data_IF_990736184335
#
_entry.id   IF_990736184335
#
_cell.length_a   1.000
_cell.length_b   1.000
_cell.length_c   1.000
_cell.angle_alpha   90.00
_cell.angle_beta   90.00
_cell.angle_gamma   90.00
#
_symmetry.space_group_name_H-M   'P 1'
#
loop_
_entity.id
_entity.type
_entity.pdbx_description
1 polymer ?
#
# COMPACT_ATOMS: atom_id res chain seq x y z
N UNK A 1 4.71 86.47 9.67
CA UNK A 1 4.68 85.36 10.42
C UNK A 1 4.26 84.30 10.14
N UNK A 2 4.92 83.45 9.80
CA UNK A 2 3.92 82.10 8.85
C UNK A 2 4.79 80.85 9.15
N UNK A 3 4.27 80.43 10.52
CA UNK A 3 4.37 79.08 11.19
C UNK A 3 4.20 78.29 10.04
N UNK A 4 5.28 77.31 9.40
CA UNK A 4 4.73 75.92 8.67
C UNK A 4 4.43 74.83 9.30
N UNK A 5 3.61 74.50 9.00
CA UNK A 5 3.34 73.00 9.93
C UNK A 5 3.69 71.49 9.26
N UNK A 6 4.74 70.79 9.18
CA UNK A 6 5.12 69.63 8.80
C UNK A 6 4.47 68.51 9.07
N UNK A 7 3.49 67.93 8.27
CA UNK A 7 2.94 66.91 8.96
C UNK A 7 3.44 65.53 8.90
N UNK A 8 3.90 65.12 9.49
CA UNK A 8 4.68 63.86 9.27
C UNK A 8 3.75 62.68 9.07
N UNK A 9 3.72 62.09 8.23
CA UNK A 9 2.72 60.77 7.28
C UNK A 9 3.52 59.89 7.98
N UNK A 10 3.12 59.28 8.82
CA UNK A 10 3.88 57.33 9.27
C UNK A 10 2.93 56.55 9.05
N UNK A 11 3.73 56.16 8.02
CA UNK A 11 3.49 54.58 6.89
C UNK A 11 3.86 53.47 7.93
N UNK A 12 2.69 52.95 8.18
CA UNK A 12 2.57 51.45 8.77
C UNK A 12 2.39 50.68 7.84
N UNK A 13 3.87 49.72 7.16
CA UNK A 13 3.74 48.76 6.71
C UNK A 13 3.47 47.87 7.14
N UNK A 14 2.13 47.26 7.13
CA UNK A 14 1.95 45.88 7.38
C UNK A 14 2.75 44.33 6.95
N UNK A 15 3.58 43.96 7.26
CA UNK A 15 4.21 42.95 6.73
C UNK A 15 3.08 41.58 6.90
N UNK A 16 2.24 41.58 6.38
CA UNK A 16 1.50 39.65 6.07
C UNK A 16 2.96 39.07 5.87
N UNK A 17 2.76 38.14 6.96
CA UNK A 17 3.35 37.07 6.91
C UNK A 17 2.79 35.93 6.39
N UNK A 18 2.89 35.75 5.12
CA UNK A 18 1.98 34.27 4.48
C UNK A 18 3.18 33.53 4.72
N UNK A 19 2.66 32.67 5.92
CA UNK A 19 3.01 30.89 6.29
C UNK A 19 2.46 30.11 5.62
N UNK A 20 3.39 30.14 4.64
CA UNK A 20 3.32 28.97 3.76
C UNK A 20 3.56 27.63 4.47
N UNK A 21 2.03 26.57 4.46
CA UNK A 21 2.14 25.45 4.88
C UNK A 21 2.91 24.71 3.27
N UNK A 22 4.09 24.61 3.41
CA UNK A 22 4.49 23.25 2.75
C UNK A 22 3.73 22.12 3.51
N UNK A 23 2.80 21.52 2.51
CA UNK A 23 2.29 20.52 2.19
C UNK A 23 3.29 19.11 1.89
N UNK A 24 3.85 19.17 2.82
CA UNK A 24 4.63 18.01 2.37
C UNK A 24 4.15 16.61 1.84
N UNK A 25 4.12 16.69 0.13
CA UNK A 25 3.80 15.58 -0.92
C UNK A 25 4.47 13.94 0.13
N UNK A 26 4.31 13.23 1.45
CA UNK A 26 5.00 12.24 1.42
C UNK A 26 4.89 11.51 0.24
N UNK A 27 6.51 11.45 -0.31
CA UNK A 27 6.79 10.71 -1.71
C UNK A 27 6.16 9.15 -1.41
N UNK A 28 5.10 8.82 -1.70
CA UNK A 28 4.37 7.82 -1.79
C UNK A 28 5.40 6.57 -2.37
N UNK A 29 5.85 5.62 -1.77
CA UNK A 29 6.84 4.88 -1.94
C UNK A 29 5.75 3.65 -3.07
N UNK A 30 6.51 3.54 -4.21
CA UNK A 30 4.98 3.05 -5.17
C UNK A 30 4.86 1.26 -4.20
N UNK A 31 3.30 1.52 -4.50
CA UNK A 31 3.42 -0.29 -4.30
C UNK A 31 4.64 -1.20 -5.03
N UNK A 32 4.62 -2.36 -4.64
CA UNK A 32 5.06 -3.46 -5.23
C UNK A 32 4.75 -3.32 -6.39
N UNK A 33 5.61 -4.04 -7.67
CA UNK A 33 4.72 -3.99 -8.75
C UNK A 33 3.78 -5.27 -9.01
N UNK A 34 2.56 -4.86 -9.37
CA UNK A 34 1.51 -5.94 -9.67
C UNK A 34 1.46 -6.00 -11.22
N UNK A 35 1.71 -5.10 -11.91
CA UNK A 35 1.45 -5.45 -13.67
C UNK A 35 2.63 -6.73 -14.23
N UNK A 36 2.75 -7.92 -14.33
CA UNK A 36 3.76 -8.59 -14.91
C UNK A 36 4.36 -7.76 -15.96
N UNK A 37 5.57 -8.04 -16.29
CA UNK A 37 6.09 -7.82 -17.14
C UNK A 37 5.58 -7.97 -18.61
N UNK A 38 5.80 -9.40 -18.49
CA UNK A 38 4.80 -10.29 -19.82
C UNK A 38 4.07 -9.37 -20.47
N UNK A 39 2.99 -8.80 -19.98
CA UNK A 39 1.59 -7.67 -19.85
C UNK A 39 1.98 -6.27 -20.40
N UNK A 40 3.36 -6.13 -19.64
CA UNK A 40 3.73 -4.39 -20.11
C UNK A 40 4.94 -4.85 -21.15
N UNK A 41 5.31 -5.48 -21.94
CA UNK A 41 6.02 -6.15 -22.79
C UNK A 41 5.48 -6.57 -24.18
N UNK A 42 4.03 -6.76 -23.99
CA UNK A 42 3.24 -7.47 -24.91
C UNK A 42 3.70 -8.89 -24.90
N UNK A 43 4.43 -9.37 -24.54
CA UNK A 43 4.61 -10.87 -24.70
C UNK A 43 3.68 -11.84 -24.59
N UNK A 44 2.51 -11.15 -23.55
CA UNK A 44 1.27 -11.75 -22.78
C UNK A 44 0.14 -11.13 -23.88
N UNK A 45 0.01 -12.00 -24.82
CA UNK A 45 -1.21 -11.18 -25.32
C UNK A 45 -2.52 -11.29 -24.93
N UNK A 46 -3.66 -9.95 -24.79
CA UNK A 46 -4.82 -10.16 -24.16
C UNK A 46 -6.01 -11.10 -24.97
N UNK A 47 -6.13 -12.20 -24.38
CA UNK A 47 -7.29 -13.05 -24.95
C UNK A 47 -8.72 -12.18 -24.12
N UNK A 48 -8.92 -11.57 -23.33
CA UNK A 48 -10.12 -11.12 -23.07
C UNK A 48 -10.09 -10.58 -21.73
N UNK A 49 -11.42 -10.18 -20.76
CA UNK A 49 -11.58 -9.77 -19.54
C UNK A 49 -11.95 -10.59 -18.90
N UNK A 50 -11.41 -10.34 -17.01
CA UNK A 50 -12.18 -11.38 -16.22
C UNK A 50 -14.00 -10.80 -16.03
N UNK A 51 -14.94 -12.05 -16.25
CA UNK A 51 -16.24 -11.66 -15.58
C UNK A 51 -16.35 -10.86 -14.65
N UNK A 52 -17.11 -9.53 -14.61
CA UNK A 52 -17.29 -8.45 -14.00
C UNK A 52 -18.12 -9.14 -12.04
N UNK A 53 -18.60 -9.95 -12.23
CA UNK A 53 -19.14 -10.59 -11.48
C UNK A 53 -18.60 -11.59 -11.05
N UNK A 54 -17.43 -12.00 -10.92
CA UNK A 54 -16.48 -13.64 -10.74
C UNK A 54 -16.07 -12.96 -9.57
N UNK A 55 -16.01 -13.51 -8.04
CA UNK A 55 -16.01 -13.44 -7.19
C UNK A 55 -14.00 -13.49 -6.69
N UNK A 56 -13.25 -12.82 -5.94
CA UNK A 56 -12.18 -12.85 -6.01
C UNK A 56 -11.18 -12.50 -4.54
N UNK A 57 -10.24 -13.06 -4.41
CA UNK A 57 -10.19 -12.49 -3.14
C UNK A 57 -8.66 -12.10 -3.17
N UNK A 58 -8.58 -10.87 -2.48
CA UNK A 58 -6.95 -10.25 -2.21
C UNK A 58 -6.67 -10.24 -1.02
N UNK A 59 -5.60 -9.95 -0.54
CA UNK A 59 -4.50 -9.33 0.85
C UNK A 59 -4.42 -8.52 0.50
N UNK A 60 -4.50 -6.92 1.32
CA UNK A 60 -4.31 -5.90 1.22
C UNK A 60 -3.12 -5.72 3.04
N UNK A 61 -1.92 -5.50 1.79
CA UNK A 61 -0.88 -5.50 2.97
C UNK A 61 -0.77 -4.41 3.07
N UNK A 62 -0.36 -3.90 4.73
CA UNK A 62 0.48 -2.71 5.50
C UNK A 62 1.56 -2.77 5.45
N UNK A 63 2.44 -1.65 5.57
CA UNK A 63 3.69 -1.53 6.17
C UNK A 63 4.22 -1.53 6.95
N UNK A 64 4.94 -1.73 7.45
CA UNK A 64 6.02 -1.61 9.01
C UNK A 64 5.44 -0.05 9.26
N UNK A 65 5.31 0.66 10.32
CA UNK A 65 5.88 1.76 10.56
C UNK A 65 7.11 2.26 10.63
N UNK A 66 7.90 1.91 10.89
CA UNK A 66 9.44 1.76 11.22
C UNK A 66 10.78 0.67 11.09
N UNK A 67 10.86 0.33 9.60
CA UNK A 67 11.19 -0.63 9.28
C UNK A 67 12.98 -0.43 10.12
N UNK A 68 13.56 0.93 9.83
CA UNK A 68 14.86 0.76 10.82
C UNK A 68 15.16 0.33 11.83
N UNK A 69 14.15 1.31 12.60
CA UNK A 69 13.86 0.36 14.06
C UNK A 69 14.33 -1.21 14.11
N UNK A 70 13.02 -1.54 13.24
CA UNK A 70 13.03 -3.31 13.80
C UNK A 70 14.64 -3.78 12.92
N UNK A 71 15.02 -3.30 12.17
CA UNK A 71 16.59 -3.46 11.67
C UNK A 71 17.65 -3.28 12.60
N UNK A 72 17.86 -1.84 13.57
CA UNK A 72 18.31 -2.08 14.87
C UNK A 72 18.06 -2.79 15.63
N UNK A 73 16.91 -2.55 16.06
CA UNK A 73 16.27 -4.62 17.26
C UNK A 73 16.74 -5.92 16.70
N UNK A 74 16.58 -6.01 15.53
CA UNK A 74 17.06 -7.12 15.08
C UNK A 74 18.64 -7.25 15.04
N UNK A 75 19.11 -6.69 14.71
CA UNK A 75 21.07 -6.11 15.45
C UNK A 75 21.31 -6.52 16.62
N UNK A 76 20.60 -5.60 18.12
CA UNK A 76 20.97 -6.08 19.22
C UNK A 76 20.08 -7.03 19.64
N UNK A 77 18.97 -8.15 19.48
CA UNK A 77 18.57 -9.41 19.22
C UNK A 77 19.56 -10.53 18.81
N UNK A 78 20.08 -10.15 17.90
CA UNK A 78 21.32 -11.40 17.60
C UNK A 78 22.96 -10.98 18.24
N UNK A 79 22.95 -10.11 18.49
CA UNK A 79 24.33 -9.39 19.69
C UNK A 79 24.32 -10.00 21.01
N UNK A 80 25.49 -10.96 21.11
CA UNK A 80 25.37 -11.62 22.61
C UNK A 80 25.87 -10.70 23.47
N UNK A 81 26.82 -9.34 23.21
CA UNK A 81 26.71 -8.30 24.08
C UNK A 81 25.74 -7.32 24.44
N UNK A 82 24.62 -7.77 23.46
CA UNK A 82 23.60 -6.90 23.80
C UNK A 82 22.46 -7.23 25.09
N UNK A 83 21.75 -6.38 25.67
CA UNK A 83 20.94 -6.42 27.00
C UNK A 83 19.43 -6.92 25.98
N UNK A 84 19.55 -6.93 25.16
CA UNK A 84 18.09 -7.52 24.04
C UNK A 84 18.93 -8.71 23.69
N UNK A 85 19.76 -9.17 23.97
CA UNK A 85 20.11 -10.83 23.29
C UNK A 85 19.20 -11.64 23.37
N UNK A 86 18.66 -12.41 22.25
CA UNK A 86 17.63 -13.44 22.35
C UNK A 86 16.00 -12.64 22.82
N UNK A 87 16.13 -11.79 23.40
CA UNK A 87 14.48 -10.88 24.14
C UNK A 87 13.73 -11.20 23.25
N UNK A 88 13.06 -12.67 22.42
CA UNK A 88 11.75 -12.29 21.27
C UNK A 88 11.07 -11.13 21.40
N UNK A 89 10.01 -10.65 21.09
CA UNK A 89 9.02 -9.90 21.17
C UNK A 89 7.50 -11.05 20.86
N UNK A 90 6.59 -11.10 21.43
CA UNK A 90 5.54 -11.76 21.11
C UNK A 90 4.86 -10.74 20.37
N UNK A 91 3.78 -11.24 19.59
CA UNK A 91 3.02 -10.58 18.61
C UNK A 91 2.44 -9.14 18.94
N UNK A 92 2.09 -9.14 20.04
CA UNK A 92 1.63 -8.01 20.61
C UNK A 92 2.25 -6.86 20.66
N UNK A 93 3.81 -6.84 21.19
CA UNK A 93 4.80 -6.20 21.20
C UNK A 93 5.54 -5.61 19.88
N UNK A 94 5.33 -6.99 19.26
CA UNK A 94 5.82 -6.34 17.86
C UNK A 94 5.09 -5.14 17.32
N UNK A 95 3.88 -5.86 17.44
CA UNK A 95 2.74 -5.07 16.52
C UNK A 95 2.34 -3.37 17.32
N UNK A 96 3.02 -3.61 18.59
CA UNK A 96 2.96 -2.26 19.49
C UNK A 96 4.04 -1.10 18.47
N UNK A 97 4.93 -1.78 18.31
CA UNK A 97 6.67 -1.29 17.96
C UNK A 97 6.87 -0.92 16.58
N UNK A 98 6.68 -2.01 16.00
CA UNK A 98 6.51 -1.63 14.30
C UNK A 98 5.47 -2.08 13.45
N UNK A 99 4.14 -2.59 13.88
CA UNK A 99 3.19 -2.73 13.04
C UNK A 99 2.36 -1.56 12.64
N UNK A 100 1.69 -1.60 11.64
CA UNK A 100 0.52 -0.78 11.48
C UNK A 100 -0.13 -0.22 12.59
N UNK A 101 -0.80 1.20 12.52
CA UNK A 101 -1.53 1.67 13.69
C UNK A 101 -2.64 0.84 13.63
N UNK A 102 -3.74 1.53 14.74
CA UNK A 102 -4.84 0.71 14.72
C UNK A 102 -5.73 1.93 13.44
N UNK A 103 -5.82 3.11 13.86
CA UNK A 103 -6.31 3.91 12.96
C UNK A 103 -6.21 3.42 11.18
N UNK A 104 -4.72 3.67 11.06
CA UNK A 104 -4.32 3.02 9.12
C UNK A 104 -4.98 1.97 9.28
N UNK A 105 -4.90 0.49 10.25
CA UNK A 105 -5.43 -0.51 10.05
C UNK A 105 -7.72 -0.37 9.39
N UNK A 106 -8.19 0.31 10.78
CA UNK A 106 -9.29 0.62 10.64
C UNK A 106 -9.97 1.50 8.86
N UNK A 107 -9.21 2.56 9.10
CA UNK A 107 -9.06 3.10 7.56
C UNK A 107 -9.10 1.94 6.16
N UNK A 108 -8.37 0.83 6.35
CA UNK A 108 -8.35 0.51 5.33
C UNK A 108 -9.11 -0.48 5.09
N UNK A 109 -10.15 -1.11 6.39
CA UNK A 109 -11.65 -1.80 6.45
C UNK A 109 -12.34 -0.83 6.00
N UNK A 110 -12.32 0.27 6.05
CA UNK A 110 -13.45 1.37 5.84
C UNK A 110 -13.32 1.35 4.39
N UNK A 111 -12.08 1.63 3.53
CA UNK A 111 -11.99 1.64 2.56
C UNK A 111 -12.82 0.61 1.80
N UNK A 112 -12.20 -0.56 2.43
CA UNK A 112 -12.65 -2.07 1.79
C UNK A 112 -14.50 -2.14 1.64
N UNK A 113 -14.92 -1.73 2.84
CA UNK A 113 -15.92 -1.94 2.65
C UNK A 113 -16.82 -0.88 1.92
N UNK A 114 -16.23 0.43 1.64
CA UNK A 114 -17.30 1.76 0.92
C UNK A 114 -16.98 1.12 -0.65
N UNK A 115 -15.97 0.38 -0.64
CA UNK A 115 -15.47 0.00 -2.08
C UNK A 115 -16.77 -1.68 -2.69
N UNK A 116 -18.07 -2.07 -1.60
CA UNK A 116 -18.30 -3.62 -1.51
C UNK A 116 -17.67 -4.60 -1.33
N UNK A 117 -16.22 -4.57 -0.89
CA UNK A 117 -15.54 -5.58 -0.46
C UNK A 117 -15.86 -6.04 1.19
N UNK A 118 -16.10 -7.31 1.26
CA UNK A 118 -15.96 -8.06 2.53
C UNK A 118 -14.72 -8.43 2.84
N UNK A 119 -14.73 -8.17 4.35
CA UNK A 119 -13.48 -8.59 4.97
C UNK A 119 -13.88 -9.53 5.63
N UNK A 120 -12.96 -10.89 4.99
CA UNK A 120 -13.03 -12.55 5.37
C UNK A 120 -11.40 -12.37 6.14
N UNK A 121 -10.93 -11.67 6.80
CA UNK A 121 -9.68 -12.16 7.63
C UNK A 121 -8.92 -10.84 7.87
N UNK A 122 -8.59 -10.83 9.45
CA UNK A 122 -8.06 -9.89 9.94
C UNK A 122 -6.52 -10.81 10.20
N UNK A 123 -5.27 -9.84 10.68
CA UNK A 123 -4.30 -10.67 11.54
C UNK A 123 -3.92 -9.83 12.45
N UNK A 124 -3.38 -10.73 13.42
CA UNK A 124 -3.42 -9.77 14.79
C UNK A 124 -2.18 -8.93 14.95
N UNK A 125 -1.12 -9.07 14.26
CA UNK A 125 -0.44 -7.88 13.51
C UNK A 125 -0.65 -6.90 13.05
N UNK A 126 -2.23 -6.60 12.34
CA UNK A 126 -2.88 -5.34 11.96
C UNK A 126 -1.71 -5.45 10.36
N UNK A 127 -0.85 -6.30 9.99
CA UNK A 127 -0.13 -6.02 8.38
C UNK A 127 -1.48 -6.77 7.27
N UNK A 128 -2.22 -7.61 7.73
CA UNK A 128 -2.84 -8.30 6.61
C UNK A 128 -4.54 -8.07 6.72
N UNK A 129 -4.97 -7.50 5.43
CA UNK A 129 -6.24 -7.49 5.56
C UNK A 129 -6.78 -8.78 4.22
N UNK A 130 -7.22 -9.57 4.35
CA UNK A 130 -8.31 -10.46 3.44
C UNK A 130 -8.88 -9.77 3.35
N UNK A 131 -9.71 -9.64 1.94
CA UNK A 131 -10.96 -9.25 1.42
C UNK A 131 -11.09 -10.09 0.25
N UNK A 132 -13.04 -10.14 0.11
CA UNK A 132 -13.55 -10.92 -0.75
C UNK A 132 -14.41 -9.57 -1.74
N UNK A 133 -14.41 -9.83 -3.17
CA UNK A 133 -15.21 -8.88 -3.92
C UNK A 133 -14.82 -9.41 -4.91
N UNK A 134 -16.45 -8.88 -5.88
CA UNK A 134 -16.50 -8.63 -7.28
C UNK A 134 -15.12 -8.11 -8.11
N UNK A 135 -15.05 -9.01 -8.85
CA UNK A 135 -14.04 -7.81 -10.12
C UNK A 135 -14.41 -6.28 -10.27
N UNK A 136 -15.96 -5.98 -10.15
CA UNK A 136 -16.59 -5.01 -10.97
C UNK A 136 -15.80 -4.25 -9.67
N UNK A 137 -16.25 -4.26 -8.03
CA UNK A 137 -15.73 -3.54 -7.37
C UNK A 137 -14.50 -3.55 -7.03
N UNK A 138 -13.64 -4.60 -7.27
CA UNK A 138 -12.19 -4.74 -7.16
C UNK A 138 -11.40 -3.32 -8.51
N UNK A 139 -12.04 -3.39 -9.80
CA UNK A 139 -11.53 -2.57 -10.08
C UNK A 139 -11.89 -1.08 -10.61
N UNK A 140 -13.26 -0.83 -9.91
CA UNK A 140 -13.33 0.74 -8.72
C UNK A 140 -12.83 0.79 -8.21
N UNK A 141 -12.11 0.09 -7.08
CA UNK A 141 -11.63 0.06 -5.79
C UNK A 141 -10.35 0.28 -5.74
N UNK A 142 -9.57 0.13 -6.64
CA UNK A 142 -8.25 0.00 -7.09
C UNK A 142 -7.71 0.83 -8.53
N UNK A 143 -9.10 1.36 -9.32
CA UNK A 143 -8.91 2.31 -10.86
C UNK A 143 -7.92 1.17 -11.56
N UNK A 144 -8.50 -0.14 -11.95
CA UNK A 144 -7.70 -0.87 -12.75
C UNK A 144 -8.78 -1.63 -13.91
N UNK A 145 -8.04 -2.36 -14.81
CA UNK A 145 -9.00 -3.56 -15.48
C UNK A 145 -8.36 -5.10 -15.11
N UNK A 146 -8.96 -5.84 -14.89
CA UNK A 146 -8.35 -7.05 -14.77
C UNK A 146 -8.53 -8.02 -16.32
N UNK A 147 -7.35 -7.60 -16.73
CA UNK A 147 -7.39 -8.71 -18.41
C UNK A 147 -7.20 -10.15 -17.69
N UNK A 148 -7.53 -11.01 -19.10
CA UNK A 148 -7.48 -12.32 -19.25
C UNK A 148 -5.93 -12.21 -20.60
N UNK A 149 -4.86 -13.10 -20.35
CA UNK A 149 -3.70 -13.20 -20.67
C UNK A 149 -3.72 -14.68 -21.38
N UNK A 150 -2.55 -14.87 -22.68
CA UNK A 150 -2.20 -15.87 -22.80
C UNK A 150 -0.79 -15.74 -22.16
N UNK A 151 -0.44 -17.26 -21.56
CA UNK A 151 0.66 -16.86 -20.99
C UNK A 151 1.77 -17.29 -22.18
N UNK A 152 3.26 -16.74 -22.03
CA UNK A 152 4.08 -16.38 -22.99
C UNK A 152 4.80 -17.98 -23.24
N UNK A 153 4.87 -18.54 -22.10
CA UNK A 153 5.53 -20.08 -22.06
C UNK A 153 4.65 -21.39 -21.72
N UNK A 154 3.39 -21.37 -21.07
CA UNK A 154 2.86 -21.99 -20.68
C UNK A 154 0.89 -22.62 -21.72
N UNK A 155 0.81 -23.50 -21.94
CA UNK A 155 -0.12 -23.69 -22.50
C UNK A 155 -1.54 -23.36 -21.41
N UNK A 156 -1.91 -22.30 -20.97
CA UNK A 156 -2.79 -21.69 -20.12
C UNK A 156 -2.81 -19.93 -20.41
N UNK A 157 -4.14 -19.39 -19.74
CA UNK A 157 -4.07 -18.20 -19.50
C UNK A 157 -3.86 -18.06 -18.10
N UNK A 158 -4.05 -16.79 -17.72
CA UNK A 158 -3.69 -16.26 -16.79
C UNK A 158 -4.39 -15.05 -16.60
N UNK A 159 -4.91 -14.67 -15.34
CA UNK A 159 -5.63 -12.88 -15.35
C UNK A 159 -4.24 -11.81 -14.33
N UNK A 160 -4.34 -10.51 -14.85
CA UNK A 160 -3.57 -9.85 -13.94
C UNK A 160 -4.39 -8.73 -14.20
N UNK A 161 -3.73 -7.12 -13.72
CA UNK A 161 -4.61 -5.88 -13.95
C UNK A 161 -3.29 -5.45 -15.03
N UNK A 162 -4.06 -4.69 -15.75
CA UNK A 162 -3.55 -3.55 -16.84
C UNK A 162 -2.65 -2.66 -16.43
N UNK A 163 -2.64 -2.14 -15.36
CA UNK A 163 -1.79 -0.86 -14.52
C UNK A 163 -1.75 -1.19 -12.92
N UNK A 164 -0.85 -0.71 -12.71
CA UNK A 164 -0.64 -0.91 -11.67
C UNK A 164 -1.81 0.02 -9.98
N UNK A 165 -2.28 -0.56 -9.43
CA UNK A 165 -3.36 -0.12 -8.21
C UNK A 165 -3.37 1.27 -7.39
N UNK A 166 -4.32 1.84 -8.27
CA UNK A 166 -3.87 3.27 -7.31
C UNK A 166 -5.63 3.71 -6.45
N UNK A 167 -5.26 2.92 -5.16
CA UNK A 167 -6.62 3.18 -4.15
C UNK A 167 -6.34 4.17 -3.86
N UNK A 168 -7.67 5.37 -3.94
CA UNK A 168 -7.83 6.42 -3.10
C UNK A 168 -8.00 6.10 -1.46
N UNK A 169 -7.08 5.95 -0.97
CA UNK A 169 -6.75 5.52 0.27
C UNK A 169 -6.01 6.60 0.91
N UNK A 170 -5.92 7.28 2.11
CA UNK A 170 -4.80 8.21 2.86
C UNK A 170 -3.48 6.78 2.90
N UNK A 171 -4.09 6.11 3.74
CA UNK A 171 -2.78 4.52 4.14
C UNK A 171 -2.19 4.28 3.12
N UNK A 172 -0.43 4.25 2.76
CA UNK A 172 -0.01 3.69 1.92
C UNK A 172 -0.49 2.02 2.34
N UNK A 173 -0.54 1.33 0.76
CA UNK A 173 -0.54 -0.40 1.19
C UNK A 173 0.92 -0.35 0.37
N UNK A 174 1.39 -1.46 1.05
CA UNK A 174 2.63 -2.05 0.50
C UNK A 174 2.72 -3.01 -0.53
N UNK A 175 1.26 -4.17 -0.69
CA UNK A 175 1.42 -4.68 -1.43
C UNK A 175 -0.28 -5.44 -1.04
N UNK A 176 -0.66 -5.74 -2.70
CA UNK A 176 -2.34 -6.23 -2.90
C UNK A 176 -1.86 -7.95 -3.47
N UNK A 177 -1.90 -8.45 -2.53
CA UNK A 177 -1.77 -9.98 -3.37
C UNK A 177 -3.55 -10.62 -4.03
N UNK A 178 -3.45 -11.27 -4.73
CA UNK A 178 -3.88 -12.12 -5.42
C UNK A 178 -4.89 -11.15 -6.69
N UNK A 179 -3.76 -10.07 -7.13
CA UNK A 179 -3.72 -9.63 -8.31
C UNK A 179 -3.91 -10.37 -9.60
N UNK A 180 -2.74 -11.32 -9.98
CA UNK A 180 -2.71 -12.01 -10.73
C UNK A 180 -2.88 -13.55 -10.24
N UNK A 181 -2.55 -14.61 -11.12
CA UNK A 181 -2.12 -16.23 -11.44
C UNK A 181 -1.45 -16.39 -12.22
N UNK A 182 -0.40 -15.69 -12.77
CA UNK A 182 0.79 -15.78 -13.33
C UNK A 182 1.49 -17.28 -13.11
N UNK A 183 1.87 -17.24 -11.78
CA UNK A 183 2.83 -18.43 -10.98
C UNK A 183 1.70 -19.36 -10.13
N UNK A 184 2.09 -21.08 -11.12
CA UNK A 184 1.42 -21.07 -10.44
C UNK A 184 2.22 -22.02 -8.85
N UNK A 185 2.12 -22.42 -7.56
CA UNK A 185 3.20 -22.71 -7.01
C UNK A 185 2.54 -24.70 -7.36
N UNK A 186 4.35 -25.10 -7.88
CA UNK A 186 4.05 -26.34 -7.79
C UNK A 186 4.60 -27.38 -6.77
N UNK A 187 4.26 -28.71 -6.38
CA UNK A 187 5.39 -29.19 -5.27
C UNK A 187 6.13 -29.34 -6.00
N UNK A 188 7.28 -29.35 -5.49
CA UNK A 188 8.43 -30.33 -5.62
C UNK A 188 8.65 -31.76 -4.98
N UNK A 189 8.02 -32.32 -6.27
CA UNK A 189 8.24 -34.02 -5.90
C UNK A 189 9.54 -34.54 -6.24
N UNK A 190 10.44 -34.77 -4.73
CA UNK A 190 11.58 -34.78 -4.81
C UNK A 190 10.65 -37.05 -5.64
N UNK A 191 11.31 -36.84 -6.95
CA UNK A 191 10.98 -38.66 -7.45
C UNK A 191 12.44 -39.58 -6.82
N UNK A 192 12.50 -39.73 -5.91
CA UNK A 192 13.49 -40.96 -5.56
C UNK A 192 14.08 -42.32 -7.01
#
# INVERSE_FOLDING_TARGET
>A
MIRKFTTSLLTIVALVSIASVVCQAQSQRPLTRHVREAVLSGQAPTVGRLPATQSMRLVLVLPLRSPDALDSFLNELYDPSSASYRHFLTVEEFTARFGPSQEDYDAVIGFAKAHGLTVVGTSRNRMNLDVRGSVSNIEEALHLTMGVYQHPTENRTFYAPDREPTPDLAVQLWHIAGLDNYSIPRPAMHRD
#
